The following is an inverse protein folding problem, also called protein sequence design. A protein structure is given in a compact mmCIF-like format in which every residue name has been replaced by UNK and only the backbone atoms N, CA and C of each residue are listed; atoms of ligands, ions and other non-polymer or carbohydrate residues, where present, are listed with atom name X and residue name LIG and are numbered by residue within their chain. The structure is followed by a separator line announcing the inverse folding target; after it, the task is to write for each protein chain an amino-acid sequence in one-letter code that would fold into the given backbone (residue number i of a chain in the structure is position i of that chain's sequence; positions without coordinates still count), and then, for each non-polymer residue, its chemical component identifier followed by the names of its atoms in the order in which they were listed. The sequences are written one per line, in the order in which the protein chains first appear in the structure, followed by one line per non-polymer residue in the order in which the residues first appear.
data_IF_025259096408
#
_entry.id   IF_025259096408
#
_cell.length_a   1.000
_cell.length_b   1.000
_cell.length_c   1.000
_cell.angle_alpha   90.00
_cell.angle_beta   90.00
_cell.angle_gamma   90.00
#
_symmetry.space_group_name_H-M   'P 1'
#
loop_
_entity.id
_entity.type
_entity.pdbx_description
1 polymer ?
#
# COMPACT_ATOMS: atom_id res chain seq x y z
N UNK A 1 10.56 -17.61 6.44
CA UNK A 1 10.98 -16.52 7.09
C UNK A 1 9.72 -16.19 7.73
N UNK A 2 9.52 -15.41 8.19
CA UNK A 2 8.16 -14.16 8.87
C UNK A 2 8.08 -13.10 7.56
N UNK A 3 7.25 -13.40 7.04
CA UNK A 3 6.98 -12.26 5.50
C UNK A 3 6.91 -10.46 6.21
N UNK A 4 7.95 -10.11 5.41
CA UNK A 4 8.15 -8.47 5.81
C UNK A 4 6.54 -7.60 5.52
N UNK A 5 6.26 -7.01 6.11
CA UNK A 5 5.46 -6.41 6.13
C UNK A 5 5.56 -5.88 4.52
N UNK A 6 4.32 -5.16 3.56
CA UNK A 6 4.35 -4.42 2.58
C UNK A 6 4.64 -2.70 2.78
N UNK A 7 5.09 -2.31 2.15
CA UNK A 7 4.98 -0.72 2.35
C UNK A 7 3.67 -0.48 2.58
N UNK A 8 3.77 1.17 2.76
CA UNK A 8 2.85 1.62 3.39
C UNK A 8 1.67 1.65 2.26
N UNK A 9 2.09 1.89 0.96
CA UNK A 9 1.43 1.93 -0.36
C UNK A 9 0.87 0.79 -1.04
N UNK A 10 0.96 -0.25 -0.49
CA UNK A 10 0.30 -1.30 -1.01
C UNK A 10 0.31 -2.53 0.65
N UNK A 11 0.25 -2.30 1.44
CA UNK A 11 -0.32 -2.96 2.44
C UNK A 11 -1.81 -2.16 3.02
N UNK A 12 -2.40 -1.62 2.76
CA UNK A 12 -3.79 -0.70 3.09
C UNK A 12 -3.79 -0.37 4.54
N UNK A 13 -2.80 1.30 4.10
CA UNK A 13 -2.07 1.49 5.64
C UNK A 13 -3.41 2.26 6.26
N UNK A 14 -4.46 2.88 5.99
CA UNK A 14 -5.09 3.26 6.79
C UNK A 14 -5.71 3.04 8.16
N UNK A 15 -5.83 3.67 9.24
CA UNK A 15 -5.63 3.17 10.30
C UNK A 15 -4.33 2.71 10.94
N UNK A 16 -3.30 2.51 10.41
CA UNK A 16 -2.19 1.75 11.09
C UNK A 16 -0.92 3.09 11.08
N UNK A 17 -1.21 4.07 10.50
CA UNK A 17 -0.37 5.41 11.23
C UNK A 17 -1.26 6.29 11.35
N UNK A 18 -0.47 7.99 12.18
CA UNK A 18 -0.82 8.90 12.48
C UNK A 18 0.33 9.25 12.17
N UNK A 19 -0.04 10.58 11.84
CA UNK A 19 1.18 12.04 11.64
C UNK A 19 0.83 13.38 12.60
N UNK A 20 1.61 13.57 13.17
CA UNK A 20 1.37 14.87 14.02
C UNK A 20 2.31 15.87 13.55
N UNK A 21 1.72 16.85 12.74
CA UNK A 21 2.56 18.36 12.48
C UNK A 21 3.20 19.04 13.48
N UNK A 22 4.26 19.87 13.48
CA UNK A 22 4.44 20.93 14.31
C UNK A 22 3.58 21.82 15.29
N UNK A 23 2.43 21.94 14.49
CA UNK A 23 1.35 22.77 15.43
C UNK A 23 0.77 22.19 16.16
N UNK A 24 0.87 20.64 15.95
CA UNK A 24 0.11 19.94 16.79
C UNK A 24 -1.44 19.22 15.90
N UNK A 25 -1.29 19.75 14.81
CA UNK A 25 -2.28 19.22 13.38
C UNK A 25 -2.10 17.98 13.35
N UNK A 26 -3.31 17.06 13.51
CA UNK A 26 -2.91 15.18 13.31
C UNK A 26 -3.77 15.06 11.87
N UNK A 27 -2.85 13.88 11.35
CA UNK A 27 -3.17 13.45 9.80
C UNK A 27 -2.79 12.16 9.84
N UNK A 28 -3.69 11.44 8.87
CA UNK A 28 -3.76 10.08 8.94
C UNK A 28 -2.37 9.75 8.15
N UNK A 29 -1.96 10.11 7.88
CA UNK A 29 0.05 9.89 7.35
C UNK A 29 0.90 10.75 6.98
N UNK A 30 2.28 10.88 6.84
CA UNK A 30 2.85 11.45 7.18
C UNK A 30 3.21 12.63 5.44
N UNK A 31 2.60 11.75 4.50
CA UNK A 31 2.65 12.60 3.33
C UNK A 31 1.90 13.82 3.43
N UNK A 32 2.12 14.97 2.48
CA UNK A 32 1.30 15.85 2.22
C UNK A 32 -0.64 16.05 2.12
N UNK A 33 -1.09 15.73 3.07
CA UNK A 33 -2.61 15.38 3.09
C UNK A 33 -3.02 16.96 2.57
N UNK A 34 -4.13 16.79 2.32
CA UNK A 34 -5.16 18.05 1.88
C UNK A 34 -5.79 18.55 2.97
N UNK A 35 -6.15 19.62 3.36
CA UNK A 35 -6.48 20.11 4.71
C UNK A 35 -8.01 19.59 5.51
N UNK A 36 -8.90 18.69 3.88
CA UNK A 36 -10.09 18.54 4.25
C UNK A 36 -10.09 16.69 4.72
N UNK A 37 -8.47 16.23 4.71
CA UNK A 37 -8.17 14.89 6.10
C UNK A 37 -7.40 15.08 6.51
N UNK A 38 -7.53 16.35 7.18
CA UNK A 38 -7.01 16.83 9.03
C UNK A 38 -8.32 15.66 9.99
N UNK A 39 -7.31 15.27 10.67
CA UNK A 39 -8.22 14.43 11.98
C UNK A 39 -8.83 14.80 12.91
N UNK A 40 -7.49 16.40 13.17
CA UNK A 40 -7.79 17.15 14.46
C UNK A 40 -6.72 17.83 14.95
N UNK A 41 -6.70 18.26 16.44
CA UNK A 41 -5.36 18.90 16.77
C UNK A 41 -5.11 18.16 18.19
N UNK A 42 -3.95 17.79 18.28
CA UNK A 42 -3.29 16.36 19.79
C UNK A 42 -4.31 17.64 21.04
N UNK A 43 -4.22 18.94 21.28
CA UNK A 43 -4.82 19.42 22.36
C UNK A 43 -6.23 19.23 22.27
N UNK A 44 -7.19 19.21 21.53
CA UNK A 44 -8.68 18.30 21.52
C UNK A 44 -8.54 16.83 21.35
N UNK A 45 -7.30 16.62 21.66
CA UNK A 45 -8.02 14.60 21.42
C UNK A 45 -8.11 13.75 23.03
N UNK A 46 -9.17 13.60 22.95
CA UNK A 46 -9.13 12.42 24.12
C UNK A 46 -8.85 11.07 24.10
N UNK A 47 -8.90 10.62 22.60
CA UNK A 47 -8.56 9.58 22.65
C UNK A 47 -8.30 9.14 21.18
N UNK A 48 -7.01 8.47 20.99
CA UNK A 48 -6.71 8.24 19.45
C UNK A 48 -7.66 7.35 18.49
N UNK A 49 -8.10 6.47 19.63
CA UNK A 49 -9.44 6.12 17.79
C UNK A 49 -10.52 6.58 17.58
N UNK A 50 -10.62 8.06 18.31
CA UNK A 50 -12.01 9.24 17.69
C UNK A 50 -11.31 9.71 16.51
N UNK A 51 -10.21 10.04 16.16
CA UNK A 51 -9.49 10.25 14.58
C UNK A 51 -9.65 10.11 14.09
N UNK A 52 -9.70 8.19 14.10
CA UNK A 52 -10.62 7.28 12.59
C UNK A 52 -11.75 7.42 12.20
N UNK A 53 -12.61 8.64 13.06
CA UNK A 53 -14.13 8.68 13.29
C UNK A 53 -14.31 10.05 12.75
N UNK A 54 -13.46 10.73 12.70
CA UNK A 54 -13.50 12.20 12.02
C UNK A 54 -14.17 12.36 10.70
N UNK A 55 -14.72 13.71 10.11
CA UNK A 55 -14.63 13.69 8.91
C UNK A 55 -13.25 13.90 7.95
N UNK A 56 -12.36 13.99 8.29
CA UNK A 56 -11.22 14.07 7.48
C UNK A 56 -10.66 12.72 7.35
N UNK A 57 -10.73 11.70 8.22
CA UNK A 57 -10.98 10.58 8.23
C UNK A 57 -11.84 10.00 7.29
N UNK A 58 -12.92 10.14 7.24
CA UNK A 58 -13.98 9.64 6.17
C UNK A 58 -13.88 9.83 5.22
N UNK A 59 -13.41 11.52 4.40
CA UNK A 59 -13.24 11.87 3.68
C UNK A 59 -12.00 10.31 3.04
N UNK A 60 -10.45 10.58 3.39
CA UNK A 60 -9.47 9.76 3.09
C UNK A 60 -10.04 8.42 2.65
N UNK A 61 -10.77 7.60 3.09
CA UNK A 61 -11.44 6.41 3.17
C UNK A 61 -12.53 6.03 2.51
N UNK A 62 -13.15 7.12 2.12
CA UNK A 62 -14.29 6.85 0.76
C UNK A 62 -14.13 7.17 -0.46
N UNK A 63 -13.15 8.37 -0.40
CA UNK A 63 -12.14 8.13 -1.89
C UNK A 63 -11.85 6.47 -2.08
N UNK A 64 -10.91 6.21 -1.01
CA UNK A 64 -9.69 4.92 -1.31
C UNK A 64 -11.14 3.63 -1.46
N UNK A 65 -11.86 3.52 -0.90
CA UNK A 65 -12.49 2.35 -0.98
C UNK A 65 -13.12 2.50 -2.43
N UNK A 66 -13.94 3.44 -3.31
CA UNK A 66 -14.33 3.93 -4.33
C UNK A 66 -13.27 3.42 -5.43
N UNK A 67 -12.26 3.88 -5.49
CA UNK A 67 -11.26 3.43 -6.37
C UNK A 67 -10.60 1.96 -5.84
N UNK A 68 -10.62 1.57 -4.77
CA UNK A 68 -10.12 0.00 -4.57
C UNK A 68 -11.17 -0.87 -5.50
N UNK A 69 -12.53 -0.34 -5.25
CA UNK A 69 -13.62 -1.88 -5.96
C UNK A 69 -13.17 -1.37 -7.84
N UNK A 70 -12.34 -0.23 -7.82
CA UNK A 70 -12.35 0.04 -9.64
C UNK A 70 -10.78 -1.07 -9.82
N UNK A 71 -10.00 -0.92 -8.92
CA UNK A 71 -8.96 -2.19 -8.65
C UNK A 71 -9.42 -3.36 -8.93
N UNK A 72 -10.41 -4.35 -8.29
CA UNK A 72 -10.46 -5.19 -7.95
C UNK A 72 -10.35 -6.29 -9.11
N UNK A 73 -10.79 -5.49 -10.54
CA UNK A 73 -9.99 -6.59 -11.63
C UNK A 73 -8.40 -6.41 -11.98
N UNK A 74 -7.44 -5.69 -11.67
CA UNK A 74 -6.41 -5.84 -11.52
C UNK A 74 -5.63 -6.86 -11.61
N UNK A 75 -4.89 -7.70 -12.17
CA UNK A 75 -4.10 -9.12 -11.83
C UNK A 75 -2.95 -9.23 -10.90
N UNK A 76 -3.02 -7.48 -10.77
CA UNK A 76 -1.60 -7.39 -9.07
C UNK A 76 -2.43 -6.95 -8.09
N UNK A 77 -3.66 -6.84 -7.85
CA UNK A 77 -4.43 -6.40 -7.04
C UNK A 77 -4.00 -6.97 -5.61
N UNK A 78 -3.74 -7.96 -5.51
CA UNK A 78 -3.59 -8.62 -4.41
C UNK A 78 -2.37 -8.20 -3.37
N UNK A 79 -1.31 -7.41 -4.58
CA UNK A 79 0.18 -7.26 -4.21
C UNK A 79 0.01 -5.91 -4.06
N UNK A 80 -0.82 -5.30 -4.92
CA UNK A 80 -0.64 -3.69 -5.11
C UNK A 80 -1.56 -3.17 -4.06
N UNK A 81 -3.15 -3.74 -3.27
CA UNK A 81 -3.65 -3.03 -2.62
C UNK A 81 -4.51 -1.82 -3.18
N UNK A 82 -4.68 -1.58 -3.90
CA UNK A 82 -4.98 0.11 -4.62
C UNK A 82 -4.06 0.92 -4.55
N UNK A 83 -2.62 0.90 -3.94
CA UNK A 83 -1.70 1.78 -3.90
C UNK A 83 -2.12 3.14 -2.75
N UNK A 84 -1.06 3.91 -3.03
CA UNK A 84 -0.96 5.34 -1.77
C UNK A 84 -2.63 6.25 -2.25
N UNK A 85 -3.03 6.60 -1.27
CA UNK A 85 -4.43 7.41 -1.29
C UNK A 85 -4.28 8.80 -1.46
N UNK A 86 -2.92 9.31 -1.03
CA UNK A 86 -2.23 10.31 -1.02
C UNK A 86 -1.87 10.90 -2.81
N UNK A 87 -1.05 9.52 -3.04
CA UNK A 87 -0.88 9.80 -4.89
C UNK A 87 -1.84 9.82 -5.52
N UNK A 88 -2.70 9.05 -5.31
CA UNK A 88 -4.09 8.49 -6.53
C UNK A 88 -4.78 10.01 -6.11
N UNK A 89 -4.84 11.17 -5.07
CA UNK A 89 -5.32 12.07 -4.84
C UNK A 89 -4.03 13.25 -5.74
N UNK A 90 -3.36 13.39 -5.82
CA UNK A 90 -2.37 14.38 -6.17
C UNK A 90 -2.62 13.92 -7.94
N UNK A 91 -2.14 13.17 -8.29
CA UNK A 91 -2.27 12.22 -9.57
C UNK A 91 -3.53 12.20 -10.73
N UNK A 92 -4.76 11.50 -10.26
CA UNK A 92 -5.56 11.36 -11.28
C UNK A 92 -7.29 11.70 -9.88
N UNK A 93 -7.12 11.69 -8.94
CA UNK A 93 -8.15 12.39 -7.90
C UNK A 93 -8.45 11.05 -7.02
N UNK A 94 -8.62 11.21 -5.67
CA UNK A 94 -8.30 9.74 -4.69
C UNK A 94 -8.92 8.54 -4.97
N UNK A 95 -10.38 9.07 -6.05
CA UNK A 95 -11.70 7.60 -6.12
C UNK A 95 -11.24 7.18 -7.55
N UNK A 96 -10.36 7.21 -8.17
CA UNK A 96 -9.77 6.87 -9.21
C UNK A 96 -8.42 6.02 -9.05
N UNK A 97 -8.51 5.21 -10.29
CA UNK A 97 -7.06 4.21 -10.66
C UNK A 97 -6.13 5.16 -11.78
N UNK A 98 -5.02 4.38 -11.98
CA UNK A 98 -4.38 4.58 -13.18
C UNK A 98 -3.64 5.76 -13.62
N UNK A 99 -3.46 6.76 -12.25
CA UNK A 99 -2.37 7.65 -12.08
C UNK A 99 -1.14 7.11 -12.18
N UNK A 100 0.26 7.73 -12.45
CA UNK A 100 1.38 7.52 -13.05
C UNK A 100 2.00 6.31 -11.90
N UNK A 101 1.73 6.83 -10.05
CA UNK A 101 2.62 5.61 -9.69
C UNK A 101 1.74 4.12 -9.85
N UNK A 102 0.12 4.00 -10.08
CA UNK A 102 -0.08 3.24 -10.68
C UNK A 102 -0.02 2.37 -11.42
N UNK A 103 0.24 3.06 -12.84
CA UNK A 103 1.19 2.65 -14.14
C UNK A 103 2.66 1.76 -13.87
N UNK A 104 3.35 2.78 -12.95
CA UNK A 104 4.43 2.67 -13.18
C UNK A 104 5.01 1.32 -12.15
N UNK A 105 4.47 0.87 -10.70
CA UNK A 105 3.89 -0.13 -10.32
C UNK A 105 3.25 -1.59 -11.18
N UNK A 106 2.60 -1.12 -11.79
CA UNK A 106 2.08 -2.41 -12.28
C UNK A 106 2.98 -2.97 -13.14
N UNK A 107 3.70 -2.27 -14.28
CA UNK A 107 4.59 -2.65 -15.59
C UNK A 107 5.92 -3.06 -14.99
N UNK A 108 6.47 -2.17 -13.65
CA UNK A 108 7.04 -3.02 -12.82
C UNK A 108 7.27 -4.45 -12.08
N UNK A 109 6.25 -4.44 -11.43
CA UNK A 109 6.00 -5.82 -10.71
C UNK A 109 5.20 -6.78 -11.56
N UNK A 110 4.90 -6.49 -12.61
CA UNK A 110 4.07 -7.12 -13.77
C UNK A 110 5.87 -7.96 -14.52
N UNK A 111 6.42 -7.65 -14.71
CA UNK A 111 7.87 -7.60 -14.96
C UNK A 111 8.85 -8.68 -14.57
N UNK A 112 8.61 -7.83 -13.50
CA UNK A 112 9.48 -8.35 -12.16
C UNK A 112 9.15 -10.11 -11.59
N UNK A 113 7.81 -9.54 -11.65
CA UNK A 113 7.18 -11.16 -11.95
C UNK A 113 7.24 -12.54 -12.28
N UNK A 114 7.32 -11.46 -13.65
CA UNK A 114 7.26 -12.74 -14.66
C UNK A 114 8.92 -13.19 -15.04
N UNK A 115 9.35 -12.66 -14.72
CA UNK A 115 10.87 -12.53 -14.57
C UNK A 115 11.66 -13.61 -13.41
N UNK A 116 11.02 -13.58 -12.27
CA UNK A 116 11.06 -14.66 -11.24
C UNK A 116 10.23 -15.81 -11.71
N UNK A 117 8.81 -15.96 -11.95
CA UNK A 117 8.30 -16.90 -12.32
C UNK A 117 8.93 -17.63 -13.52
N UNK A 118 9.96 -17.38 -14.35
CA UNK A 118 10.33 -17.80 -15.45
C UNK A 118 11.45 -18.42 -14.59
N UNK A 119 12.48 -18.07 -13.90
CA UNK A 119 13.64 -18.61 -13.16
C UNK A 119 12.95 -19.65 -12.21
N UNK A 120 11.67 -19.82 -11.23
CA UNK A 120 11.13 -20.52 -10.43
C UNK A 120 11.09 -22.28 -11.75
N UNK A 121 10.19 -21.62 -12.57
CA UNK A 121 9.35 -22.63 -13.18
C UNK A 121 10.92 -23.56 -14.36
N UNK A 122 11.94 -22.69 -14.60
CA UNK A 122 13.01 -23.64 -15.55
C UNK A 122 13.61 -24.17 -14.53
N UNK A 123 13.74 -24.19 -13.18
CA UNK A 123 15.03 -24.66 -12.21
C UNK A 123 16.16 -24.56 -12.56
N UNK A 124 16.09 -22.56 -12.93
CA UNK A 124 17.77 -22.50 -13.02
C UNK A 124 18.63 -22.83 -11.72
N UNK A 125 20.43 -22.63 -11.91
CA UNK A 125 20.96 -23.27 -11.03
C UNK A 125 20.97 -21.47 -10.62
N UNK A 126 20.40 -21.42 -9.02
CA UNK A 126 20.78 -19.67 -8.40
C UNK A 126 22.21 -19.75 -7.88
N UNK A 127 23.25 -21.57 -7.69
CA UNK A 127 24.37 -20.72 -7.66
C UNK A 127 25.40 -19.54 -7.81
N UNK A 128 25.13 -19.00 -8.42
CA UNK A 128 25.59 -17.94 -9.84
C UNK A 128 24.52 -16.34 -9.03
N UNK A 129 23.42 -16.35 -8.76
CA UNK A 129 22.72 -15.75 -8.51
C UNK A 129 23.17 -14.83 -6.79
N UNK A 130 22.97 -13.72 -6.84
CA UNK A 130 23.26 -13.18 -5.42
C UNK A 130 22.14 -13.58 -4.51
N UNK A 131 23.31 -13.52 -3.00
CA UNK A 131 22.76 -14.51 -1.87
C UNK A 131 21.29 -13.96 -1.84
N UNK A 132 20.65 -12.77 -1.82
CA UNK A 132 20.05 -12.24 -1.14
C UNK A 132 18.84 -12.21 -2.37
N UNK A 133 18.83 -12.36 -3.43
CA UNK A 133 18.44 -12.61 -4.67
C UNK A 133 17.65 -14.43 -4.91
N UNK A 134 18.60 -15.06 -4.47
CA UNK A 134 18.62 -16.39 -3.96
C UNK A 134 17.27 -16.94 -2.92
N UNK A 135 17.88 -15.89 -2.00
CA UNK A 135 17.23 -16.26 -0.95
C UNK A 135 15.15 -15.64 -1.35
N UNK A 136 15.44 -15.01 -1.24
CA UNK A 136 14.49 -14.12 -1.88
C UNK A 136 13.73 -15.27 -3.10
N UNK A 137 14.32 -15.65 -3.97
CA UNK A 137 13.11 -16.48 -4.90
C UNK A 137 13.03 -18.09 -4.39
N UNK A 138 13.75 -18.52 -3.08
CA UNK A 138 13.77 -19.90 -2.56
C UNK A 138 12.61 -19.43 -1.44
N UNK A 139 12.75 -18.51 -0.86
CA UNK A 139 11.99 -18.30 0.15
C UNK A 139 10.38 -17.77 -0.33
N UNK A 140 10.22 -18.23 -1.51
CA UNK A 140 8.82 -18.11 -2.29
C UNK A 140 8.21 -16.15 -1.76
N UNK A 141 7.75 -16.10 -2.59
CA UNK A 141 7.12 -14.74 -2.82
C UNK A 141 6.01 -14.59 -2.44
N UNK A 142 5.60 -14.67 -0.93
CA UNK A 142 4.09 -15.14 -0.23
C UNK A 142 3.67 -14.07 0.15
N UNK A 143 2.69 -13.84 -0.21
CA UNK A 143 1.99 -12.70 0.25
C UNK A 143 1.14 -13.27 1.27
N UNK A 144 1.29 -13.16 2.49
CA UNK A 144 0.89 -13.28 3.60
C UNK A 144 -0.19 -13.41 4.15
N UNK A 145 -0.87 -12.22 2.92
CA UNK A 145 -2.52 -11.94 3.70
C UNK A 145 -3.53 -12.96 2.77
N UNK A 146 -3.34 -14.19 1.92
CA UNK A 146 -3.34 -14.83 1.21
C UNK A 146 -3.74 -16.38 1.44
N UNK A 147 -3.04 -16.65 2.46
CA UNK A 147 -3.39 -17.78 3.20
C UNK A 147 -3.42 -18.35 4.70
N UNK A 148 -4.62 -18.26 4.84
CA UNK A 148 -4.84 -18.38 6.38
C UNK A 148 -5.40 -20.00 6.90
N UNK A 149 -4.54 -20.84 5.97
CA UNK A 149 -4.93 -22.24 6.16
C UNK A 149 -3.87 -22.74 5.71
N UNK A 150 -2.22 -22.88 6.51
CA UNK A 150 -1.34 -23.62 7.14
C UNK A 150 -0.92 -23.28 8.13
#
# INVERSE_FOLDING_TARGET
GNPQMTDCAHSSCLTKWLCMYPNGDLYPCAKPCPGNMKLGNIDDVKSISDLFRTPGFVNILQGTVVRRQKCQSCEIYDYCQGGCSIDAYYESGIENNGGDSCRIYREVFTHVKKCVDEVISEKKDLSNYNAFVRDAILGRLVNPALNPLQ
#
